data_IF_850166152733
#
_entry.id   IF_850166152733
#
_cell.length_a   1.000
_cell.length_b   1.000
_cell.length_c   1.000
_cell.angle_alpha   90.00
_cell.angle_beta   90.00
_cell.angle_gamma   90.00
#
_symmetry.space_group_name_H-M   'P 1'
#
loop_
_entity.id
_entity.type
_entity.pdbx_description
1 polymer ?
#
# COMPACT_ATOMS: atom_id res chain seq x y z
N UNK A 1 -0.62 1.59 3.88
CA UNK A 1 0.23 2.57 3.00
C UNK A 1 0.86 1.94 2.10
N UNK A 2 1.76 2.77 1.26
CA UNK A 2 2.63 1.96 0.36
C UNK A 2 3.46 3.08 0.07
N UNK A 3 4.52 3.13 0.67
CA UNK A 3 5.54 4.14 0.16
C UNK A 3 6.64 3.90 0.88
N UNK A 4 8.16 4.21 0.14
CA UNK A 4 9.38 3.88 0.43
C UNK A 4 10.09 4.77 1.83
N UNK A 5 9.65 5.94 2.26
CA UNK A 5 9.99 6.53 3.24
C UNK A 5 9.94 6.25 4.51
N UNK A 6 10.86 5.24 5.30
CA UNK A 6 10.19 4.73 6.65
C UNK A 6 9.79 5.46 7.43
N UNK A 7 10.07 7.03 7.53
CA UNK A 7 10.06 7.90 8.25
C UNK A 7 8.50 8.65 8.05
N UNK A 8 7.81 8.28 7.01
CA UNK A 8 6.69 8.66 6.34
C UNK A 8 5.79 7.43 7.19
N UNK A 9 6.34 6.33 7.09
CA UNK A 9 5.41 4.96 7.64
C UNK A 9 5.31 4.74 8.82
N UNK A 10 6.31 5.31 9.84
CA UNK A 10 6.79 5.17 11.19
C UNK A 10 5.32 6.28 11.80
N UNK A 11 5.56 7.68 10.94
CA UNK A 11 4.43 8.39 11.01
C UNK A 11 2.96 8.20 11.01
N UNK A 12 2.50 7.78 9.74
CA UNK A 12 1.19 7.74 9.28
C UNK A 12 1.11 6.33 10.41
N UNK A 13 1.57 5.34 10.49
CA UNK A 13 1.08 4.09 11.08
C UNK A 13 0.95 4.55 13.01
N UNK A 14 2.08 5.21 13.17
CA UNK A 14 1.68 5.97 14.73
C UNK A 14 -0.06 6.52 14.74
N UNK A 15 0.01 7.76 13.67
CA UNK A 15 -0.86 8.14 13.65
C UNK A 15 -2.38 7.22 13.50
N UNK A 16 -2.39 6.49 12.78
CA UNK A 16 -3.32 5.36 12.39
C UNK A 16 -4.02 4.60 13.54
N UNK A 17 -2.93 4.31 14.01
CA UNK A 17 -3.08 3.30 15.41
C UNK A 17 -3.79 4.08 16.49
N UNK A 18 -3.34 5.78 16.61
CA UNK A 18 -4.18 5.80 17.57
C UNK A 18 -5.71 6.34 17.07
N UNK A 19 -5.90 6.63 16.32
CA UNK A 19 -7.40 7.17 15.61
C UNK A 19 -7.77 5.35 15.35
N UNK A 20 -7.17 4.24 15.55
CA UNK A 20 -8.18 2.94 16.16
C UNK A 20 -7.92 2.30 14.78
N UNK A 21 -7.32 2.67 13.98
CA UNK A 21 -7.10 1.86 12.73
C UNK A 21 -5.79 0.75 12.65
N UNK A 22 -6.10 -0.57 11.74
CA UNK A 22 -5.21 -1.51 11.46
C UNK A 22 -3.97 -0.98 10.49
N UNK A 23 -3.10 -0.57 10.48
CA UNK A 23 -2.20 0.18 8.97
C UNK A 23 -1.44 -0.73 9.34
N UNK A 24 -0.87 -1.14 7.92
CA UNK A 24 0.13 -2.00 6.95
C UNK A 24 0.60 -1.12 6.05
N UNK A 25 1.92 -1.36 6.37
CA UNK A 25 2.69 -0.75 5.22
C UNK A 25 3.72 -1.80 4.50
N UNK A 26 4.08 -0.99 3.27
CA UNK A 26 5.16 -1.88 1.80
C UNK A 26 5.70 -0.64 1.37
N UNK A 27 6.99 -1.18 1.02
CA UNK A 27 8.08 -0.04 0.93
C UNK A 27 7.84 0.29 -0.56
N UNK A 28 7.07 -0.50 -1.74
CA UNK A 28 6.86 -0.15 -3.18
C UNK A 28 5.46 -0.90 -3.89
N UNK A 29 5.36 -0.32 -5.20
CA UNK A 29 3.70 -1.24 -5.78
C UNK A 29 3.34 -2.86 -5.61
N UNK A 30 5.21 -3.44 -5.57
CA UNK A 30 5.20 -4.80 -6.16
C UNK A 30 5.43 -5.56 -4.63
N UNK A 31 5.22 -5.47 -3.12
CA UNK A 31 5.26 -5.89 -2.30
C UNK A 31 3.72 -5.24 -1.69
N UNK A 32 3.17 -4.35 -2.00
CA UNK A 32 1.68 -3.87 -1.87
C UNK A 32 0.92 -4.93 -2.57
N UNK A 33 1.22 -5.40 -3.97
CA UNK A 33 0.10 -6.19 -4.83
C UNK A 33 0.67 -7.65 -4.48
N UNK A 34 2.02 -8.23 -3.60
CA UNK A 34 1.81 -9.42 -3.42
C UNK A 34 0.92 -9.69 -1.75
N UNK A 35 0.91 -8.66 -1.62
CA UNK A 35 0.54 -8.81 0.16
C UNK A 35 -1.60 -8.77 -0.05
N UNK A 36 -1.76 -7.99 -1.18
CA UNK A 36 -3.37 -8.06 -1.40
C UNK A 36 -3.55 -9.42 -2.10
N UNK A 37 -2.70 -9.50 -3.08
CA UNK A 37 -2.73 -11.52 -3.86
C UNK A 37 -3.37 -12.68 -2.65
N UNK A 38 -2.26 -12.30 -1.23
CA UNK A 38 -2.27 -13.09 -0.20
C UNK A 38 -3.59 -13.17 0.42
N UNK A 39 -4.66 -12.84 0.27
CA UNK A 39 -5.65 -12.04 0.86
C UNK A 39 -5.72 -11.46 2.04
N UNK A 40 -4.68 -10.58 1.74
CA UNK A 40 -4.99 -9.28 2.34
C UNK A 40 -5.77 -8.05 2.04
N UNK A 41 -6.55 -7.96 2.75
CA UNK A 41 -7.94 -7.02 2.80
C UNK A 41 -8.06 -5.75 3.52
N UNK A 42 -7.92 -4.97 2.87
CA UNK A 42 -7.81 -3.43 3.16
C UNK A 42 -8.93 -2.84 2.74
N UNK A 43 -9.53 -1.41 3.19
CA UNK A 43 -10.32 -0.56 3.20
C UNK A 43 -9.95 0.50 2.18
N UNK A 44 -8.43 1.00 2.73
CA UNK A 44 -7.93 2.34 2.13
C UNK A 44 -6.71 1.41 1.86
N UNK A 45 -6.45 2.44 0.55
CA UNK A 45 -4.75 2.10 0.34
C UNK A 45 -4.06 4.39 -0.13
N UNK A 46 -2.96 4.25 1.06
CA UNK A 46 -2.60 5.39 0.71
C UNK A 46 -1.38 5.15 -0.37
N UNK A 47 -1.10 5.65 -0.95
CA UNK A 47 0.02 5.19 -2.19
C UNK A 47 0.46 6.42 -2.64
N UNK A 48 2.19 6.41 -2.58
CA UNK A 48 2.86 7.68 -3.41
C UNK A 48 2.86 6.92 -4.63
N UNK A 49 3.30 7.74 -5.27
CA UNK A 49 3.03 7.77 -6.75
C UNK A 49 4.80 7.40 -7.48
N UNK A 50 5.78 8.02 -6.35
CA UNK A 50 6.98 7.69 -7.11
C UNK A 50 7.97 6.41 -5.68
N UNK A 51 7.97 5.43 -6.39
CA UNK A 51 8.96 4.60 -5.22
C UNK A 51 9.31 4.24 -6.02
N UNK A 52 11.08 3.37 -6.27
CA UNK A 52 11.85 2.36 -6.30
C UNK A 52 11.15 1.23 -6.60
N UNK A 53 11.72 0.50 -7.48
CA UNK A 53 10.95 -0.87 -7.93
C UNK A 53 9.91 -1.34 -8.42
N UNK A 54 8.43 -0.92 -7.91
CA UNK A 54 7.48 -0.26 -8.72
C UNK A 54 6.50 1.03 -8.19
N UNK A 55 6.76 2.12 -9.46
CA UNK A 55 5.87 3.00 -9.06
C UNK A 55 4.27 3.06 -8.77
N UNK A 56 3.41 4.02 -7.71
CA UNK A 56 2.40 4.12 -7.31
C UNK A 56 1.29 3.68 -8.53
N UNK A 57 1.77 4.40 -10.03
CA UNK A 57 0.81 4.53 -11.39
C UNK A 57 0.96 3.31 -11.79
N UNK A 58 2.53 2.46 -11.78
CA UNK A 58 1.99 1.05 -12.25
C UNK A 58 1.55 0.30 -11.49
N UNK A 59 1.33 0.41 -10.06
CA UNK A 59 0.75 -0.31 -8.83
C UNK A 59 -0.58 0.13 -9.31
N UNK A 60 -1.23 0.86 -9.04
CA UNK A 60 -2.43 0.93 -9.66
C UNK A 60 -2.93 0.81 -10.89
N UNK A 61 -2.45 0.71 -12.02
CA UNK A 61 -2.28 -0.32 -13.27
C UNK A 61 -2.67 -1.37 -13.25
N UNK A 62 -1.62 -2.28 -12.70
CA UNK A 62 -1.67 -3.25 -12.42
C UNK A 62 -2.85 -4.27 -11.37
N UNK A 63 -2.97 -3.56 -10.11
CA UNK A 63 -3.87 -3.87 -9.47
C UNK A 63 -5.57 -4.01 -10.01
N UNK A 64 -5.61 -3.11 -10.91
CA UNK A 64 -7.02 -2.75 -11.69
C UNK A 64 -6.83 -3.51 -12.91
N UNK A 65 -5.94 -4.51 -13.19
CA UNK A 65 -6.11 -5.20 -13.93
C UNK A 65 -6.31 -6.68 -13.58
N UNK A 66 -6.29 -7.14 -12.02
CA UNK A 66 -6.19 -7.91 -11.24
C UNK A 66 -7.82 -8.10 -10.88
N UNK A 67 -8.89 -8.91 -11.58
CA UNK A 67 -10.00 -8.99 -11.00
C UNK A 67 -10.15 -9.21 -9.05
N UNK A 68 -9.17 -10.05 -8.81
CA UNK A 68 -8.88 -10.66 -7.48
C UNK A 68 -9.01 -9.05 -6.56
N UNK A 69 -8.54 -8.22 -6.96
CA UNK A 69 -7.92 -6.93 -6.05
C UNK A 69 -8.02 -5.98 -6.75
N UNK A 70 -9.20 -5.80 -7.71
CA UNK A 70 -9.45 -4.58 -8.76
C UNK A 70 -9.96 -3.47 -7.81
N UNK A 71 -11.23 -3.53 -6.86
CA UNK A 71 -11.78 -2.75 -5.77
C UNK A 71 -10.57 -2.35 -5.06
#
# INVERSE_FOLDING_TARGET
MVDDDPGIQRLMTSFLKVEGFAPIAAANGKEALAYLRGAGAVSVILLDLKMPVMDGWTFRREQRRDPAIAD
#
